data_IF_069603324510
#
_entry.id   IF_069603324510
#
_cell.length_a   1.000
_cell.length_b   1.000
_cell.length_c   1.000
_cell.angle_alpha   90.00
_cell.angle_beta   90.00
_cell.angle_gamma   90.00
#
_symmetry.space_group_name_H-M   'P 1'
#
loop_
_entity.id
_entity.type
_entity.pdbx_description
1 polymer ?
#
# COMPACT_ATOMS: atom_id res chain seq x y z
N UNK A 1 1.01 6.04 22.96
CA UNK A 1 1.80 6.04 21.88
C UNK A 1 0.98 6.34 20.56
N UNK A 2 -0.53 6.82 20.75
CA UNK A 2 -1.29 7.48 19.98
C UNK A 2 -1.19 8.88 19.93
N UNK A 3 -0.40 9.81 20.89
CA UNK A 3 -0.24 10.76 20.46
C UNK A 3 0.94 11.03 19.11
N UNK A 4 2.03 10.33 19.82
CA UNK A 4 3.07 10.01 19.05
C UNK A 4 2.63 9.85 17.12
N UNK A 5 2.27 9.00 16.99
CA UNK A 5 1.48 8.79 15.96
C UNK A 5 0.63 9.50 15.18
N UNK A 6 0.09 10.61 15.85
CA UNK A 6 -0.72 11.90 15.33
C UNK A 6 0.16 12.68 14.92
N UNK A 7 1.58 12.90 15.19
CA UNK A 7 2.82 13.70 15.05
C UNK A 7 3.53 13.30 13.86
N UNK A 8 3.67 12.16 13.97
CA UNK A 8 4.64 11.32 12.68
C UNK A 8 3.86 10.99 11.33
N UNK A 9 2.75 10.48 11.74
CA UNK A 9 1.97 10.15 10.18
C UNK A 9 1.95 11.41 9.03
N UNK A 10 1.31 12.00 9.81
CA UNK A 10 1.50 13.38 8.63
C UNK A 10 2.55 13.20 8.09
N UNK A 11 3.96 13.65 8.42
CA UNK A 11 5.24 13.27 7.76
C UNK A 11 5.38 12.31 7.08
N UNK A 12 5.03 11.35 7.97
CA UNK A 12 5.04 10.20 6.40
C UNK A 12 3.94 10.25 5.35
N UNK A 13 3.34 10.22 5.23
CA UNK A 13 1.90 10.74 4.27
C UNK A 13 2.68 11.48 3.40
N UNK A 14 3.01 12.76 3.83
CA UNK A 14 3.75 13.43 2.95
C UNK A 14 4.98 13.17 1.69
N UNK A 15 5.75 12.21 2.48
CA UNK A 15 6.55 11.55 1.86
C UNK A 15 6.10 10.39 0.82
N UNK A 16 4.97 9.71 1.52
CA UNK A 16 4.93 8.48 1.44
C UNK A 16 3.32 8.53 -0.03
N UNK A 17 3.46 9.23 0.42
CA UNK A 17 1.30 9.49 -0.38
C UNK A 17 1.93 9.54 -2.19
N UNK A 18 2.84 10.25 -2.34
CA UNK A 18 3.18 10.59 -3.63
C UNK A 18 4.10 9.52 -4.52
N UNK A 19 4.13 8.07 -3.77
CA UNK A 19 5.12 7.11 -4.25
C UNK A 19 4.05 5.72 -4.22
N UNK A 20 3.07 5.71 -3.18
CA UNK A 20 2.09 5.26 -3.46
C UNK A 20 1.41 4.66 -4.72
N UNK A 21 1.39 3.24 -5.31
CA UNK A 21 0.79 2.44 -6.60
C UNK A 21 -0.66 3.20 -6.82
N UNK A 22 -0.74 3.60 -8.26
CA UNK A 22 -2.06 4.27 -8.45
C UNK A 22 -3.09 3.37 -8.34
N UNK A 23 -3.17 1.83 -8.10
CA UNK A 23 -4.38 1.05 -8.25
C UNK A 23 -3.86 0.54 -6.34
N UNK A 24 -3.53 1.26 -5.71
CA UNK A 24 -3.35 0.62 -4.19
C UNK A 24 -4.45 1.61 -3.51
N UNK A 25 -6.11 1.00 -3.39
CA UNK A 25 -7.33 1.35 -2.81
C UNK A 25 -7.30 0.95 -0.92
N UNK A 26 -6.11 0.13 -0.19
CA UNK A 26 -6.23 -0.14 0.50
C UNK A 26 -5.44 1.20 1.94
N UNK A 27 -5.82 1.93 2.90
CA UNK A 27 -5.13 2.43 3.49
C UNK A 27 -4.87 3.61 3.00
N UNK A 28 -5.46 4.33 2.52
CA UNK A 28 -5.73 5.67 1.34
C UNK A 28 -6.51 6.54 1.96
N UNK A 29 -6.78 7.81 1.96
CA UNK A 29 -7.32 9.01 2.14
C UNK A 29 -9.00 8.69 0.88
N UNK A 30 -9.70 8.63 1.26
CA UNK A 30 -10.59 9.00 -0.12
C UNK A 30 -10.43 7.53 -0.90
N UNK A 31 -10.30 6.43 -0.82
CA UNK A 31 -10.33 5.26 -1.61
C UNK A 31 -11.44 4.50 -0.99
N UNK A 32 -11.87 3.68 -1.43
CA UNK A 32 -12.54 2.32 -0.85
C UNK A 32 -12.05 0.70 -1.82
N UNK A 33 -13.07 0.24 -1.00
CA UNK A 33 -12.63 -1.79 -1.60
C UNK A 33 -13.63 -1.43 -2.98
N UNK A 34 -15.34 -0.20 -2.82
CA UNK A 34 -16.00 -0.47 -4.39
C UNK A 34 -15.27 0.18 -5.37
N UNK A 35 -14.37 1.03 -5.37
CA UNK A 35 -13.45 1.65 -6.09
C UNK A 35 -12.89 0.80 -7.08
N UNK A 36 -11.86 0.00 -6.02
CA UNK A 36 -10.90 -1.48 -6.50
C UNK A 36 -11.90 -2.57 -7.08
N UNK A 37 -13.19 -2.72 -7.15
CA UNK A 37 -13.61 -3.66 -7.36
C UNK A 37 -15.01 -3.11 -8.32
N UNK A 38 -14.91 -1.77 -8.65
CA UNK A 38 -15.51 -1.04 -9.79
C UNK A 38 -14.39 -1.14 -10.65
N UNK A 39 -13.32 -0.86 -10.69
CA UNK A 39 -12.30 -0.45 -11.51
C UNK A 39 -11.51 -1.76 -12.28
N UNK A 40 -11.50 -3.01 -11.27
CA UNK A 40 -11.00 -4.20 -11.83
C UNK A 40 -12.30 -5.35 -12.59
N UNK A 41 -13.48 -4.82 -12.37
CA UNK A 41 -14.47 -5.05 -13.05
C UNK A 41 -14.60 -4.28 -14.66
N UNK A 42 -14.77 -3.13 -14.40
CA UNK A 42 -14.64 -2.50 -15.33
C UNK A 42 -13.70 -3.02 -16.65
N UNK A 43 -12.38 -3.03 -16.35
CA UNK A 43 -10.91 -3.68 -16.95
C UNK A 43 -11.32 -4.97 -17.71
N UNK A 44 -12.27 -5.45 -16.95
CA UNK A 44 -12.39 -7.19 -17.11
C UNK A 44 -13.28 -6.79 -18.14
N UNK A 45 -14.41 -6.36 -17.94
CA UNK A 45 -15.34 -6.41 -19.12
C UNK A 45 -15.02 -5.43 -20.36
N UNK A 46 -14.34 -4.38 -20.22
CA UNK A 46 -13.69 -3.82 -21.03
C UNK A 46 -12.92 -4.38 -22.18
N UNK A 47 -12.06 -5.38 -21.43
CA UNK A 47 -11.26 -6.62 -22.29
C UNK A 47 -12.62 -7.90 -23.24
N UNK A 48 -13.08 -7.92 -22.43
CA UNK A 48 -13.90 -9.26 -23.07
C UNK A 48 -15.03 -8.59 -23.87
N UNK A 49 -15.25 -7.59 -24.71
CA UNK A 49 -16.19 -6.60 -25.26
C UNK A 49 -15.13 -7.33 -26.58
N UNK A 50 -14.38 -7.59 -26.42
CA UNK A 50 -13.57 -8.41 -27.85
C UNK A 50 -13.54 -9.69 -28.05
N UNK A 51 -14.01 -10.17 -29.55
CA UNK A 51 -13.79 -11.72 -29.89
C UNK A 51 -12.77 -12.42 -29.37
N UNK A 52 -12.97 -13.45 -29.10
CA UNK A 52 -12.13 -14.39 -28.65
C UNK A 52 -10.91 -13.84 -27.79
N UNK A 53 -11.78 -13.31 -26.57
CA UNK A 53 -10.73 -12.95 -25.70
C UNK A 53 -11.33 -13.71 -24.71
N UNK A 54 -10.44 -13.99 -23.33
CA UNK A 54 -10.93 -14.42 -21.73
C UNK A 54 -10.09 -13.57 -20.82
N UNK A 55 -10.33 -13.57 -19.58
CA UNK A 55 -9.86 -12.63 -18.77
C UNK A 55 -9.51 -13.79 -17.44
N UNK A 56 -8.13 -13.59 -17.28
CA UNK A 56 -7.70 -14.39 -15.41
C UNK A 56 -7.28 -13.85 -14.46
N UNK A 57 -7.73 -13.85 -13.52
CA UNK A 57 -6.94 -12.90 -12.10
C UNK A 57 -6.67 -13.54 -11.53
N UNK A 58 -5.22 -13.12 -11.12
CA UNK A 58 -4.69 -13.88 -10.03
C UNK A 58 -4.75 -13.60 -8.76
N UNK A 59 -4.88 -14.06 -8.02
CA UNK A 59 -5.19 -13.75 -6.63
C UNK A 59 -4.50 -14.15 -5.63
N UNK A 60 -3.42 -12.97 -4.79
CA UNK A 60 -2.47 -13.35 -3.59
C UNK A 60 -2.91 -12.87 -2.40
N UNK A 61 -2.82 -13.21 -1.50
CA UNK A 61 -2.86 -13.04 -0.06
C UNK A 61 -1.54 -13.47 1.11
N UNK A 62 -1.48 -12.45 1.70
CA UNK A 62 -0.38 -12.56 2.63
C UNK A 62 -0.93 -12.95 4.24
N UNK A 63 -1.03 -14.34 4.46
CA UNK A 63 -1.46 -14.97 5.76
C UNK A 63 -0.44 -14.04 7.02
N UNK A 64 -1.52 -13.15 7.63
CA UNK A 64 -0.76 -12.37 8.91
C UNK A 64 0.48 -11.25 8.76
N UNK A 65 0.44 -10.07 7.35
CA UNK A 65 0.97 -9.51 6.83
C UNK A 65 1.91 -8.94 7.65
N UNK A 66 1.24 -7.97 8.96
CA UNK A 66 1.95 -7.29 9.49
C UNK A 66 3.23 -8.19 10.87
N UNK A 67 3.08 -9.34 10.68
CA UNK A 67 3.59 -10.40 11.92
C UNK A 67 4.63 -11.31 10.99
N UNK A 68 4.75 -10.90 9.54
CA UNK A 68 5.61 -11.83 8.82
C UNK A 68 6.36 -10.46 7.93
N UNK A 69 6.72 -8.94 8.54
CA UNK A 69 7.16 -8.31 8.16
C UNK A 69 8.57 -8.56 8.64
N UNK A 70 9.81 -8.63 7.24
CA UNK A 70 11.39 -8.83 8.35
C UNK A 70 11.40 -7.46 8.78
N UNK A 71 11.97 -6.77 9.76
CA UNK A 71 12.36 -5.14 10.33
C UNK A 71 13.41 -4.73 9.69
N UNK A 72 14.22 -5.63 9.09
CA UNK A 72 15.70 -5.13 8.48
C UNK A 72 15.46 -4.31 6.98
N UNK A 73 14.18 -5.50 6.10
CA UNK A 73 13.99 -5.17 4.79
C UNK A 73 13.34 -4.01 4.83
N UNK A 74 12.41 -3.79 5.83
CA UNK A 74 11.66 -2.67 5.83
C UNK A 74 12.42 -1.33 6.64
N UNK A 75 13.07 -1.38 7.07
CA UNK A 75 14.39 -0.35 7.40
C UNK A 75 14.70 0.21 6.16
N UNK A 76 15.52 -0.98 5.34
CA UNK A 76 16.14 -0.38 4.29
C UNK A 76 15.43 0.40 3.28
N UNK A 77 13.92 -0.21 3.06
CA UNK A 77 12.59 0.26 1.87
C UNK A 77 12.55 1.71 2.46
N UNK A 78 12.29 2.36 3.85
CA UNK A 78 11.87 3.38 4.45
C UNK A 78 13.02 4.38 4.22
N UNK A 79 14.33 3.84 4.50
CA UNK A 79 15.15 4.81 4.20
C UNK A 79 15.29 5.41 2.67
N UNK A 80 15.02 4.07 1.66
CA UNK A 80 15.25 4.22 0.02
C UNK A 80 14.30 5.25 0.10
N UNK A 81 12.66 4.94 -0.11
CA UNK A 81 11.93 6.44 0.12
C UNK A 81 11.69 7.35 0.89
N UNK A 82 13.30 8.02 1.25
CA UNK A 82 13.62 9.65 2.05
C UNK A 82 13.21 9.86 3.44
N UNK A 83 12.73 9.16 4.18
CA UNK A 83 12.38 8.79 5.25
C UNK A 83 13.57 8.96 6.16
N UNK A 84 13.88 10.50 7.19
CA UNK A 84 14.72 10.62 7.87
C UNK A 84 15.66 9.42 9.05
N UNK A 85 16.37 8.69 8.85
CA UNK A 85 17.25 8.11 9.86
C UNK A 85 16.39 8.07 11.47
N UNK A 86 16.44 9.50 11.66
CA UNK A 86 16.38 10.06 12.96
C UNK A 86 14.49 9.67 13.30
N UNK A 87 13.93 9.44 12.59
CA UNK A 87 12.52 8.60 12.52
C UNK A 87 12.38 7.26 12.43
N UNK A 88 13.59 6.29 12.02
CA UNK A 88 13.33 5.31 11.37
C UNK A 88 13.99 4.45 13.05
N UNK A 89 14.25 5.31 14.10
CA UNK A 89 14.64 4.36 15.40
C UNK A 89 14.29 3.52 15.50
N UNK A 90 15.04 2.45 16.31
CA UNK A 90 14.95 1.16 16.24
C UNK A 90 14.01 0.59 17.09
N UNK A 91 13.64 1.64 18.02
CA UNK A 91 12.64 2.03 19.24
C UNK A 91 11.24 1.94 18.97
N UNK A 92 11.12 2.60 17.60
CA UNK A 92 9.45 2.65 17.34
C UNK A 92 9.43 0.70 16.27
N UNK A 93 9.98 0.46 16.43
CA UNK A 93 9.48 -0.89 15.52
C UNK A 93 10.02 -2.56 16.63
N UNK A 94 10.43 -1.92 17.82
CA UNK A 94 10.35 -3.16 18.83
C UNK A 94 9.24 -2.59 20.06
#
# INVERSE_FOLDING_TARGET
MKTLKRLVLPFLKSIIDPLLDRFQFTYRESRSVDDDLSLELFYVLQYLDSPDTYARIFFVDYSSAFNTIIPSKLFEKIQNVGVPQCMCGSSIFY
#
